data_IF_732741977443
#
_entry.id   IF_732741977443
#
_cell.length_a   1.000
_cell.length_b   1.000
_cell.length_c   1.000
_cell.angle_alpha   90.00
_cell.angle_beta   90.00
_cell.angle_gamma   90.00
#
_symmetry.space_group_name_H-M   'P 1'
#
loop_
_entity.id
_entity.type
_entity.pdbx_description
1 polymer ?
#
# COMPACT_ATOMS: atom_id res chain seq x y z
N UNK A 1 -27.73 8.96 -19.09
CA UNK A 1 -26.44 9.42 -18.61
C UNK A 1 -26.35 8.37 -18.20
N UNK A 2 -24.52 7.72 -19.30
CA UNK A 2 -24.63 6.08 -18.80
C UNK A 2 -23.19 5.84 -17.20
N UNK A 3 -23.67 4.84 -16.44
CA UNK A 3 -22.61 4.77 -15.29
C UNK A 3 -21.13 4.39 -15.50
N UNK A 4 -21.09 4.25 -16.67
CA UNK A 4 -19.49 3.25 -17.09
C UNK A 4 -18.63 4.28 -16.53
N UNK A 5 -18.64 5.63 -16.55
CA UNK A 5 -17.26 6.52 -16.97
C UNK A 5 -16.56 6.28 -15.06
N UNK A 6 -17.59 6.21 -14.15
CA UNK A 6 -16.88 6.02 -12.99
C UNK A 6 -16.02 4.91 -12.70
N UNK A 7 -15.44 3.89 -13.08
CA UNK A 7 -14.60 2.67 -13.43
C UNK A 7 -13.60 2.82 -13.22
N UNK A 8 -13.25 3.42 -14.59
CA UNK A 8 -11.80 3.75 -15.54
C UNK A 8 -11.21 4.00 -14.97
N UNK A 9 -10.98 4.99 -13.54
CA UNK A 9 -10.34 5.95 -12.75
C UNK A 9 -9.68 5.17 -11.60
N UNK A 10 -10.22 4.35 -11.22
CA UNK A 10 -9.75 3.58 -9.96
C UNK A 10 -8.65 2.49 -9.86
N UNK A 11 -7.67 2.79 -10.61
CA UNK A 11 -6.65 2.16 -10.38
C UNK A 11 -5.36 2.94 -10.42
N UNK A 12 -4.60 2.46 -9.04
CA UNK A 12 -2.85 3.11 -8.02
C UNK A 12 -1.89 2.84 -9.34
N UNK A 13 -2.47 2.83 -10.76
CA UNK A 13 -1.14 3.00 -11.89
C UNK A 13 -1.44 4.26 -12.23
N UNK A 14 -2.68 4.93 -12.38
CA UNK A 14 -3.35 6.38 -12.31
C UNK A 14 -2.47 7.03 -11.38
N UNK A 15 -1.86 8.40 -11.81
CA UNK A 15 -1.01 8.99 -10.82
C UNK A 15 -1.94 10.21 -10.06
N UNK A 16 -2.99 10.40 -10.54
CA UNK A 16 -3.43 11.48 -10.17
C UNK A 16 -4.32 10.40 -9.02
N UNK A 17 -5.05 9.33 -9.26
CA UNK A 17 -5.95 8.11 -8.14
C UNK A 17 -4.97 7.83 -7.08
N UNK A 18 -3.66 8.02 -7.32
CA UNK A 18 -2.78 7.38 -6.52
C UNK A 18 -2.42 8.32 -5.78
N UNK A 19 -2.23 9.66 -6.03
CA UNK A 19 -2.11 11.05 -5.35
C UNK A 19 -3.59 10.84 -4.43
N UNK A 20 -4.27 11.09 -4.62
CA UNK A 20 -5.36 10.96 -4.06
C UNK A 20 -5.49 10.24 -2.77
N UNK A 21 -5.80 8.93 -3.07
CA UNK A 21 -5.50 7.40 -2.08
C UNK A 21 -4.79 8.23 -0.96
N UNK A 22 -3.22 8.33 -1.45
CA UNK A 22 -2.60 8.27 -0.47
C UNK A 22 -2.54 9.96 0.44
N UNK A 23 -3.57 10.61 -0.05
CA UNK A 23 -3.87 11.99 0.88
C UNK A 23 -5.17 11.65 1.34
N UNK A 24 -6.32 10.89 0.71
CA UNK A 24 -7.37 10.25 1.62
C UNK A 24 -7.06 9.31 2.91
N UNK A 25 -6.02 8.68 2.61
CA UNK A 25 -6.15 7.92 3.72
C UNK A 25 -4.81 8.13 4.68
N UNK A 26 -4.26 8.98 4.89
CA UNK A 26 -3.53 9.65 5.57
C UNK A 26 -4.75 10.61 6.75
N UNK A 27 -5.33 11.14 5.94
CA UNK A 27 -6.64 11.85 6.74
C UNK A 27 -7.13 10.81 7.47
N UNK A 28 -8.22 9.98 6.93
CA UNK A 28 -8.71 9.14 7.33
C UNK A 28 -7.82 8.09 8.77
N UNK A 29 -6.86 7.94 8.67
CA UNK A 29 -5.77 8.04 9.77
C UNK A 29 -5.41 8.39 10.81
N UNK A 30 -5.52 9.81 10.61
CA UNK A 30 -5.38 11.08 11.64
C UNK A 30 -3.84 11.36 11.62
N UNK A 31 -3.31 11.42 10.27
CA UNK A 31 -1.72 11.86 9.90
C UNK A 31 -0.90 10.63 9.88
N UNK A 32 -1.43 9.46 10.66
CA UNK A 32 -0.60 8.42 11.20
C UNK A 32 -0.26 7.07 10.83
N UNK A 33 1.37 6.28 10.70
CA UNK A 33 1.57 4.99 9.85
C UNK A 33 0.65 4.05 10.69
N UNK A 34 -0.09 3.21 9.85
CA UNK A 34 -0.66 1.94 10.05
C UNK A 34 0.10 1.48 10.80
N UNK A 35 1.22 1.00 11.25
CA UNK A 35 2.45 0.38 11.88
C UNK A 35 2.69 0.72 12.92
N UNK A 36 3.92 1.54 13.18
CA UNK A 36 4.72 2.57 13.83
C UNK A 36 4.48 3.52 14.25
N UNK A 37 2.66 4.33 13.96
CA UNK A 37 2.20 5.06 14.46
C UNK A 37 2.17 6.49 14.72
N UNK A 38 3.50 6.94 13.71
CA UNK A 38 4.57 8.12 13.95
C UNK A 38 3.84 9.04 13.03
N UNK A 39 4.15 9.75 13.27
CA UNK A 39 3.59 11.23 12.25
C UNK A 39 4.30 11.47 11.11
N UNK A 40 3.63 11.66 10.11
CA UNK A 40 3.84 11.60 8.66
C UNK A 40 4.95 12.84 8.62
N UNK A 41 5.77 12.67 7.41
CA UNK A 41 6.91 13.98 6.99
C UNK A 41 6.67 13.78 6.10
N UNK A 42 7.18 15.25 5.59
CA UNK A 42 7.04 15.70 3.80
C UNK A 42 7.55 14.49 2.63
N UNK A 43 9.29 14.07 3.46
CA UNK A 43 9.96 13.55 3.18
C UNK A 43 10.71 11.95 3.88
N UNK A 44 11.76 11.39 3.90
CA UNK A 44 12.22 11.20 4.38
C UNK A 44 11.93 9.50 5.07
N UNK A 45 12.17 8.49 5.86
CA UNK A 45 11.58 7.42 6.27
C UNK A 45 10.18 7.14 6.74
N UNK A 46 9.73 8.24 7.16
CA UNK A 46 8.36 8.73 7.60
C UNK A 46 7.42 9.20 6.62
N UNK A 47 7.80 9.41 5.50
CA UNK A 47 7.05 10.17 4.61
C UNK A 47 5.64 8.94 3.81
N UNK A 48 4.64 9.67 4.03
CA UNK A 48 3.55 8.36 3.55
C UNK A 48 3.31 7.64 2.25
N UNK A 49 2.96 6.63 2.37
CA UNK A 49 3.38 5.75 1.26
C UNK A 49 1.60 4.83 1.27
N UNK A 50 0.98 4.40 0.24
CA UNK A 50 0.22 3.42 0.25
C UNK A 50 0.43 2.04 0.04
N UNK A 51 0.39 1.38 1.14
CA UNK A 51 0.18 0.30 1.84
C UNK A 51 -0.76 -0.58 1.67
N UNK A 52 -0.61 -1.87 1.06
CA UNK A 52 -1.60 -3.23 0.93
C UNK A 52 -1.53 -3.84 2.44
N UNK A 53 -2.77 -4.00 3.06
CA UNK A 53 -3.14 -4.84 3.85
C UNK A 53 -2.87 -6.02 3.51
N UNK A 54 -3.96 -6.73 2.77
CA UNK A 54 -3.23 -8.17 1.89
C UNK A 54 -2.21 -7.23 0.64
N UNK A 55 -1.21 -8.52 0.61
CA UNK A 55 -0.72 -8.33 -0.27
C UNK A 55 -0.90 -8.72 -1.44
N UNK A 56 -0.29 -7.62 -3.07
CA UNK A 56 -0.50 -8.22 -3.88
C UNK A 56 -0.27 -9.27 -4.70
N UNK A 57 0.83 -9.62 -3.51
CA UNK A 57 1.58 -11.35 -4.22
C UNK A 57 0.85 -12.19 -3.54
N UNK A 58 0.03 -11.64 -2.66
CA UNK A 58 -0.66 -12.82 -2.11
C UNK A 58 -2.26 -12.75 -2.65
N UNK A 59 -2.75 -11.98 -3.58
CA UNK A 59 -3.81 -11.80 -4.06
C UNK A 59 -4.79 -10.91 -3.20
N UNK A 60 -4.26 -9.49 -2.74
CA UNK A 60 -4.86 -8.39 -2.47
C UNK A 60 -5.18 -7.05 -3.20
N UNK A 61 -5.77 -6.56 -3.68
CA UNK A 61 -6.68 -5.58 -4.38
C UNK A 61 -6.33 -4.28 -4.09
N UNK A 62 -6.67 -3.32 -4.95
CA UNK A 62 -6.77 -1.81 -5.51
C UNK A 62 -7.93 -1.46 -4.62
N UNK A 63 -8.69 -2.01 -3.81
CA UNK A 63 -9.80 -1.37 -3.59
C UNK A 63 -9.69 -0.71 -2.07
N UNK A 64 -10.09 0.50 -1.67
CA UNK A 64 -9.51 1.16 -0.59
C UNK A 64 -9.56 0.33 0.93
N UNK A 65 -10.78 -0.77 0.88
CA UNK A 65 -10.62 -1.36 2.48
C UNK A 65 -9.81 -1.54 2.35
N UNK A 66 -8.54 -2.66 0.89
CA UNK A 66 -7.47 -3.33 1.45
C UNK A 66 -6.42 -2.28 1.67
N UNK A 67 -6.31 -1.18 1.25
CA UNK A 67 -5.42 0.18 1.24
C UNK A 67 -5.23 0.78 2.57
N UNK A 68 -3.83 1.02 2.88
CA UNK A 68 -3.88 1.77 4.43
C UNK A 68 -2.43 2.65 3.92
N UNK A 69 -2.58 3.76 4.98
CA UNK A 69 -1.10 4.83 4.99
C UNK A 69 0.08 4.35 5.66
N UNK A 70 1.08 3.92 5.08
CA UNK A 70 2.22 3.52 5.65
C UNK A 70 3.35 4.37 5.83
N UNK A 71 4.23 4.54 6.42
CA UNK A 71 5.59 5.41 6.56
C UNK A 71 6.40 4.02 5.42
N UNK A 72 7.22 5.24 4.51
CA UNK A 72 8.04 3.65 3.49
C UNK A 72 9.20 3.31 4.53
N UNK A 73 9.61 3.25 5.62
CA UNK A 73 10.47 2.50 6.31
C UNK A 73 9.76 1.68 6.57
N UNK A 74 8.83 1.14 7.32
CA UNK A 74 7.71 0.34 7.62
C UNK A 74 7.12 -0.68 6.32
N UNK A 75 6.83 0.03 5.33
CA UNK A 75 6.60 -0.35 3.80
C UNK A 75 7.68 -1.32 3.31
N UNK A 76 8.90 -0.69 3.20
CA UNK A 76 10.19 -1.54 2.77
C UNK A 76 10.26 -2.56 3.73
N UNK A 77 10.16 -2.51 4.79
CA UNK A 77 10.54 -3.51 5.72
C UNK A 77 9.47 -4.78 5.68
N UNK A 78 8.23 -4.56 5.64
CA UNK A 78 7.12 -5.85 5.29
C UNK A 78 7.75 -6.36 3.84
N UNK A 79 7.58 -5.13 2.80
CA UNK A 79 7.73 -5.63 1.81
C UNK A 79 9.36 -6.69 1.51
N UNK A 80 10.35 -6.66 2.50
CA UNK A 80 11.46 -7.47 2.15
C UNK A 80 11.10 -8.93 2.99
N UNK A 81 10.67 -8.54 4.01
CA UNK A 81 9.78 -9.90 4.49
C UNK A 81 8.84 -10.60 3.89
N UNK A 82 8.21 -10.85 3.50
CA UNK A 82 7.49 -10.81 2.11
C UNK A 82 8.35 -11.57 1.50
N UNK A 83 9.43 -10.87 0.45
CA UNK A 83 10.12 -10.83 -0.27
C UNK A 83 11.06 -12.60 0.20
N UNK A 84 11.54 -12.36 1.12
CA UNK A 84 12.35 -13.52 2.03
C UNK A 84 11.56 -14.44 2.13
N UNK A 85 10.24 -14.65 2.43
CA UNK A 85 9.41 -15.62 3.02
C UNK A 85 9.21 -16.01 1.51
N UNK A 86 8.88 -15.80 0.80
CA UNK A 86 8.33 -16.19 -0.58
C UNK A 86 9.55 -17.13 -1.43
N UNK A 87 11.07 -16.30 -1.47
CA UNK A 87 12.09 -17.12 -1.99
C UNK A 87 12.45 -18.25 -0.86
N UNK A 88 12.45 -18.47 0.06
CA UNK A 88 12.57 -19.33 1.08
C UNK A 88 11.41 -20.86 0.77
N UNK A 89 10.30 -20.56 0.50
CA UNK A 89 9.11 -21.44 0.13
C UNK A 89 9.75 -21.58 -1.10
N UNK A 90 10.04 -20.79 -2.03
CA UNK A 90 10.39 -21.46 -3.39
C UNK A 90 11.66 -22.30 -3.54
N UNK A 91 12.64 -21.93 -2.47
CA UNK A 91 13.81 -23.07 -2.62
C UNK A 91 13.66 -24.27 -1.51
N UNK A 92 12.59 -24.17 -0.82
CA UNK A 92 11.84 -25.40 0.18
C UNK A 92 10.93 -26.61 -0.95
N UNK A 93 10.72 -25.82 -1.92
CA UNK A 93 9.53 -26.72 -2.98
C UNK A 93 10.77 -27.21 -3.72
N UNK A 94 12.00 -27.23 -4.67
CA UNK A 94 12.76 -27.74 -4.84
C UNK A 94 13.84 -28.98 -4.37
N UNK A 95 12.96 -30.02 -3.86
CA UNK A 95 13.76 -30.80 -3.28
C UNK A 95 12.65 -32.23 -3.61
#
# INVERSE_FOLDING_TARGET
>A
MSPTAWGIMKHLKNPLYRMWVRRHLVKLQGGRCCYCQRNFTKRGPTRATIEHRKARMDGGSDDLTNLAAACLHCNQHRGQQKNGARQKAQRGISN
#
